data_IF_308697370014
#
_entry.id   IF_308697370014
#
_cell.length_a   1.000
_cell.length_b   1.000
_cell.length_c   1.000
_cell.angle_alpha   90.00
_cell.angle_beta   90.00
_cell.angle_gamma   90.00
#
_symmetry.space_group_name_H-M   'P 1'
#
loop_
_entity.id
_entity.type
_entity.pdbx_description
1 polymer ?
#
# COMPACT_ATOMS: atom_id res chain seq x y z
N UNK A 1 21.13 6.91 -1.99
CA UNK A 1 20.93 5.92 -0.52
C UNK A 1 19.72 5.31 -0.31
N UNK A 2 20.06 4.07 0.31
CA UNK A 2 18.86 3.18 0.24
C UNK A 2 18.44 2.41 1.57
N UNK A 3 17.73 3.22 1.85
CA UNK A 3 17.57 2.80 3.76
C UNK A 3 16.55 1.04 3.68
N UNK A 4 17.34 0.66 4.07
CA UNK A 4 16.41 -1.12 3.95
C UNK A 4 14.94 -1.09 4.66
N UNK A 5 13.99 -2.27 4.88
CA UNK A 5 13.32 -2.40 5.58
C UNK A 5 13.55 -3.98 5.61
N UNK A 6 13.82 -4.59 7.35
CA UNK A 6 13.76 -5.94 7.19
C UNK A 6 12.72 -6.26 6.95
N UNK A 7 12.18 -7.48 6.24
CA UNK A 7 11.49 -8.33 6.31
C UNK A 7 10.37 -8.95 7.71
N UNK A 8 9.19 -9.29 7.70
CA UNK A 8 8.65 -10.17 8.57
C UNK A 8 9.27 -11.25 9.29
N UNK A 9 9.52 -12.28 7.82
CA UNK A 9 10.37 -13.33 8.45
C UNK A 9 11.91 -13.19 7.76
N UNK A 10 12.69 -12.75 8.70
CA UNK A 10 14.37 -12.55 8.27
C UNK A 10 14.57 -13.65 8.26
N UNK A 11 15.53 -14.21 7.22
CA UNK A 11 16.82 -14.71 7.67
C UNK A 11 17.77 -14.60 7.83
N UNK A 12 18.70 -15.06 9.05
CA UNK A 12 19.88 -14.27 9.34
C UNK A 12 20.90 -14.88 8.33
N UNK A 13 20.63 -15.88 8.13
CA UNK A 13 22.15 -16.38 6.84
C UNK A 13 22.01 -15.29 5.59
N UNK A 14 20.45 -15.05 5.02
CA UNK A 14 20.75 -13.92 4.10
C UNK A 14 21.31 -12.91 4.62
N UNK A 15 21.18 -12.18 5.81
CA UNK A 15 21.79 -11.35 6.63
C UNK A 15 23.49 -11.40 6.38
N UNK A 16 23.81 -12.42 7.09
CA UNK A 16 25.33 -12.85 6.79
C UNK A 16 25.81 -12.39 5.67
N UNK A 17 24.83 -13.11 4.76
CA UNK A 17 25.97 -13.18 3.25
C UNK A 17 25.97 -11.93 3.05
N UNK A 18 24.50 -11.22 2.84
CA UNK A 18 24.77 -9.33 2.52
C UNK A 18 25.34 -8.52 3.11
N UNK A 19 26.23 -8.95 4.38
CA UNK A 19 27.34 -7.86 4.97
C UNK A 19 28.27 -8.64 3.98
N UNK A 20 28.79 -9.97 3.93
CA UNK A 20 29.80 -10.27 3.25
C UNK A 20 29.77 -9.89 1.64
N UNK A 21 28.93 -9.89 0.97
CA UNK A 21 28.80 -9.25 -0.37
C UNK A 21 29.51 -7.83 0.11
N UNK A 22 28.77 -7.04 0.77
CA UNK A 22 29.27 -5.91 0.82
C UNK A 22 30.42 -5.38 1.23
N UNK A 23 30.98 -6.34 2.24
CA UNK A 23 32.40 -6.45 2.02
C UNK A 23 33.03 -5.95 0.83
N UNK A 24 32.45 -7.56 -0.03
CA UNK A 24 33.93 -7.97 -0.84
C UNK A 24 33.36 -6.63 -2.22
N UNK A 25 32.01 -5.89 -2.55
CA UNK A 25 31.38 -4.61 -3.20
C UNK A 25 32.41 -3.66 -2.72
N UNK A 26 32.54 -3.39 -1.34
CA UNK A 26 33.04 -1.98 -1.15
C UNK A 26 35.12 -2.24 -1.34
N UNK A 27 35.80 -3.57 -1.17
CA UNK A 27 37.19 -3.85 -1.01
C UNK A 27 37.09 -3.99 -3.11
N UNK A 28 36.57 -3.95 -3.62
CA UNK A 28 36.38 -3.95 -5.40
C UNK A 28 36.27 -2.73 -5.46
N UNK A 29 35.57 -1.72 -5.00
CA UNK A 29 35.42 -0.18 -5.08
C UNK A 29 33.99 0.03 -5.70
N UNK A 30 32.89 -0.84 -5.60
CA UNK A 30 32.01 -0.72 -6.22
C UNK A 30 31.19 0.83 -6.01
N UNK A 31 30.68 1.27 -6.40
CA UNK A 31 30.51 2.88 -6.31
C UNK A 31 28.96 2.53 -5.25
N UNK A 32 27.99 1.71 -4.97
CA UNK A 32 26.65 1.59 -4.42
C UNK A 32 27.32 1.36 -2.87
N UNK A 33 28.33 0.54 -2.83
CA UNK A 33 29.18 -0.05 -1.23
C UNK A 33 29.56 0.92 -1.25
N UNK A 34 30.74 2.05 -1.84
CA UNK A 34 31.19 2.65 -1.85
C UNK A 34 30.35 4.17 -0.47
N UNK A 35 29.62 4.53 -1.58
CA UNK A 35 28.26 5.49 -0.68
C UNK A 35 27.93 5.23 0.79
N UNK A 36 27.17 3.75 0.53
CA UNK A 36 27.14 3.24 2.03
C UNK A 36 28.17 2.98 2.68
N UNK A 37 28.93 2.65 2.79
CA UNK A 37 30.15 3.25 3.94
C UNK A 37 30.47 4.51 4.14
N UNK A 38 30.66 5.26 3.51
CA UNK A 38 30.58 6.56 3.93
C UNK A 38 29.60 7.24 3.91
N UNK A 39 28.33 6.92 3.79
CA UNK A 39 26.92 7.52 4.95
C UNK A 39 27.09 6.56 6.04
N UNK A 40 27.29 5.33 6.49
CA UNK A 40 27.19 4.90 7.38
C UNK A 40 28.26 4.42 8.34
N UNK A 41 29.30 4.45 8.27
CA UNK A 41 30.39 4.05 8.82
C UNK A 41 31.09 5.41 9.65
N UNK A 42 30.99 5.32 11.24
CA UNK A 42 31.19 6.39 11.42
C UNK A 42 32.65 6.98 12.01
N UNK A 43 33.02 6.29 11.33
CA UNK A 43 34.90 5.98 11.67
C UNK A 43 35.67 6.36 10.11
N UNK A 44 34.61 6.30 9.15
CA UNK A 44 35.67 5.83 7.74
C UNK A 44 36.31 5.11 7.21
N UNK A 45 36.08 3.93 7.30
CA UNK A 45 37.38 2.63 7.39
C UNK A 45 37.97 3.12 5.68
N UNK A 46 39.22 2.61 5.30
CA UNK A 46 39.52 2.49 4.30
C UNK A 46 39.34 1.39 2.99
N UNK A 47 38.83 1.19 2.38
CA UNK A 47 39.20 -0.20 1.70
C UNK A 47 40.19 -1.37 1.86
N UNK A 48 41.22 -0.92 1.86
CA UNK A 48 42.38 -1.51 2.49
C UNK A 48 42.78 -2.49 3.81
N UNK A 49 41.86 -1.86 4.47
CA UNK A 49 41.95 -2.56 5.83
C UNK A 49 40.41 -2.64 6.44
N UNK A 50 39.63 -2.54 5.27
CA UNK A 50 37.70 -2.93 6.09
C UNK A 50 37.67 -4.53 6.32
N UNK A 51 36.61 -4.34 7.43
CA UNK A 51 36.47 -5.91 7.68
C UNK A 51 35.32 -6.15 7.54
N UNK A 52 35.22 -7.60 8.18
CA UNK A 52 33.58 -8.25 8.49
C UNK A 52 32.79 -7.30 9.27
N UNK A 53 33.31 -6.95 10.23
CA UNK A 53 32.81 -6.11 11.72
C UNK A 53 32.20 -5.04 11.26
N UNK A 54 33.00 -4.00 10.12
CA UNK A 54 32.97 -2.86 9.07
C UNK A 54 31.54 -3.00 8.72
N UNK A 55 31.47 -3.50 7.67
CA UNK A 55 30.28 -3.88 6.88
C UNK A 55 28.94 -4.53 7.73
N UNK A 56 29.07 -5.46 8.71
CA UNK A 56 27.88 -5.52 9.25
C UNK A 56 27.08 -4.21 10.16
N UNK A 57 28.01 -3.28 10.47
CA UNK A 57 27.66 -2.20 11.30
C UNK A 57 27.07 -1.36 10.25
N UNK A 58 28.04 -0.92 8.96
CA UNK A 58 27.13 -0.19 7.55
C UNK A 58 25.87 -0.93 7.32
N UNK A 59 25.79 -2.57 7.30
CA UNK A 59 24.32 -3.23 7.07
C UNK A 59 23.60 -2.75 7.87
N UNK A 60 24.02 -2.81 9.46
CA UNK A 60 22.88 -2.89 10.86
C UNK A 60 22.36 -1.34 10.58
N UNK A 61 23.14 0.02 10.01
CA UNK A 61 22.69 1.15 9.82
C UNK A 61 21.69 1.42 8.84
N UNK A 62 22.20 0.53 7.33
CA UNK A 62 21.37 0.19 6.52
C UNK A 62 19.95 0.03 6.37
N UNK A 63 19.55 -1.15 7.81
CA UNK A 63 18.54 -1.13 7.97
C UNK A 63 17.63 -0.26 9.53
N UNK A 64 18.19 0.55 9.78
CA UNK A 64 18.06 1.21 11.06
C UNK A 64 18.02 0.94 12.39
N UNK A 65 19.26 0.18 12.51
CA UNK A 65 20.19 -0.62 13.69
C UNK A 65 21.18 0.06 14.18
N UNK A 66 21.24 0.52 15.37
CA UNK A 66 22.50 0.79 15.65
C UNK A 66 23.90 -0.09 15.56
N UNK A 67 23.81 -1.28 15.92
CA UNK A 67 24.66 -2.54 15.77
C UNK A 67 23.87 -3.95 15.04
N UNK A 68 25.14 -4.11 15.04
CA UNK A 68 24.68 -5.54 13.69
C UNK A 68 24.45 -6.71 15.13
N UNK A 69 24.37 -6.71 16.66
CA UNK A 69 23.94 -7.10 17.46
C UNK A 69 22.61 -6.72 17.43
N UNK A 70 21.83 -5.59 17.41
CA UNK A 70 20.81 -5.43 17.65
C UNK A 70 20.11 -5.55 16.11
N UNK A 71 20.52 -5.21 15.17
CA UNK A 71 19.93 -6.35 14.34
C UNK A 71 19.49 -7.82 13.73
N UNK A 72 20.42 -8.60 14.63
CA UNK A 72 20.24 -10.13 14.65
C UNK A 72 19.36 -10.28 15.93
N UNK A 73 19.08 -9.40 16.88
CA UNK A 73 18.16 -10.18 17.82
C UNK A 73 16.98 -9.36 17.40
N UNK A 74 16.90 -8.63 16.29
CA UNK A 74 15.39 -7.68 15.93
C UNK A 74 14.84 -9.01 14.91
N UNK A 75 15.86 -9.32 13.70
CA UNK A 75 15.28 -10.20 13.26
C UNK A 75 15.28 -11.47 13.80
N UNK A 76 15.65 -11.88 14.70
CA UNK A 76 15.34 -13.30 15.44
C UNK A 76 14.01 -13.00 15.91
N UNK A 77 13.79 -12.13 17.00
CA UNK A 77 12.61 -11.94 17.55
C UNK A 77 11.60 -11.18 16.27
N UNK A 78 11.93 -10.89 15.64
CA UNK A 78 10.71 -10.61 13.90
C UNK A 78 10.12 -12.27 13.56
N UNK A 79 11.38 -12.79 13.18
CA UNK A 79 11.20 -14.06 12.60
C UNK A 79 10.45 -14.87 14.20
N UNK A 80 10.77 -14.98 15.60
CA UNK A 80 9.69 -15.65 16.32
C UNK A 80 8.32 -15.47 16.30
N UNK A 81 8.13 -13.95 16.29
CA UNK A 81 6.63 -13.43 16.28
C UNK A 81 6.26 -14.26 15.10
N UNK A 82 6.40 -13.67 13.92
CA UNK A 82 5.82 -14.57 12.56
C UNK A 82 5.59 -15.62 12.82
N UNK A 83 6.54 -16.60 13.32
CA UNK A 83 6.37 -18.42 13.71
C UNK A 83 5.19 -18.55 14.51
N UNK A 84 4.99 -17.78 15.22
CA UNK A 84 4.44 -18.34 16.91
C UNK A 84 4.95 -19.08 17.88
N UNK A 85 7.42 -18.74 17.62
CA UNK A 85 7.92 -19.66 18.42
C UNK A 85 7.56 -18.99 19.60
N UNK A 86 6.95 -19.22 20.85
CA UNK A 86 6.32 -19.03 22.02
C UNK A 86 7.68 -19.24 22.81
N UNK A 87 8.08 -20.44 22.94
CA UNK A 87 9.40 -20.44 23.56
C UNK A 87 11.12 -19.21 23.93
N UNK A 88 10.88 -19.09 22.03
CA UNK A 88 12.04 -18.28 21.08
C UNK A 88 12.11 -16.97 22.38
N UNK A 89 10.76 -16.43 21.78
CA UNK A 89 10.02 -15.53 22.60
C UNK A 89 10.37 -15.18 23.67
N UNK A 90 10.33 -16.26 24.73
CA UNK A 90 10.64 -16.13 25.78
C UNK A 90 12.00 -15.89 26.29
N UNK A 91 12.76 -16.92 25.69
CA UNK A 91 14.01 -16.78 25.74
C UNK A 91 14.30 -15.49 25.36
N UNK A 92 14.34 -14.97 24.47
CA UNK A 92 15.27 -13.85 23.83
C UNK A 92 14.84 -12.69 24.62
N UNK A 93 13.52 -12.32 25.34
CA UNK A 93 12.72 -11.32 25.74
C UNK A 93 14.04 -11.42 27.55
N UNK A 94 13.37 -12.60 28.05
CA UNK A 94 14.45 -13.05 29.16
C UNK A 94 15.92 -12.50 29.36
N UNK A 95 16.74 -12.90 28.22
CA UNK A 95 17.96 -13.26 27.89
C UNK A 95 18.29 -11.08 27.95
N UNK A 96 17.50 -10.46 27.21
CA UNK A 96 17.54 -9.64 26.53
C UNK A 96 16.30 -8.67 26.84
N UNK A 97 15.84 -7.69 28.02
CA UNK A 97 14.52 -7.44 28.62
C UNK A 97 14.52 -6.23 27.95
N UNK A 98 15.23 -5.48 27.12
CA UNK A 98 15.38 -4.21 26.71
C UNK A 98 14.46 -4.25 25.35
N UNK A 99 14.26 -5.47 24.55
CA UNK A 99 13.69 -5.87 23.48
C UNK A 99 12.16 -5.61 23.71
N UNK A 100 11.66 -5.70 24.65
CA UNK A 100 10.33 -5.36 24.98
C UNK A 100 9.78 -3.52 24.70
N UNK A 101 10.58 -3.22 24.28
CA UNK A 101 10.75 -1.71 24.24
C UNK A 101 11.51 -0.94 23.04
N UNK A 102 11.85 -1.51 22.23
CA UNK A 102 13.02 -1.34 21.28
C UNK A 102 11.96 -2.19 19.70
N UNK A 103 12.19 -1.09 18.95
CA UNK A 103 11.47 -1.37 17.22
C UNK A 103 11.56 -2.71 17.02
N UNK A 104 11.23 -3.24 16.64
CA UNK A 104 11.45 -5.15 15.77
C UNK A 104 12.00 -4.72 14.45
N UNK A 105 11.47 -3.92 13.62
CA UNK A 105 12.16 -3.64 12.20
C UNK A 105 13.35 -2.16 12.11
N UNK A 106 13.41 -1.94 13.27
CA UNK A 106 14.81 -0.58 13.44
C UNK A 106 13.59 0.02 13.55
N UNK A 107 14.62 1.60 13.84
CA UNK A 107 14.30 3.00 14.41
C UNK A 107 13.15 3.69 14.15
N UNK A 108 13.58 3.49 12.60
CA UNK A 108 12.22 4.33 11.44
C UNK A 108 10.77 3.30 11.50
N UNK A 109 10.74 2.43 11.94
CA UNK A 109 9.68 1.36 11.76
C UNK A 109 8.27 2.16 12.56
N UNK A 110 7.24 2.02 11.62
CA UNK A 110 6.11 2.73 12.28
C UNK A 110 5.03 1.59 12.95
N UNK A 111 6.09 -0.02 12.96
CA UNK A 111 5.34 -1.23 13.38
C UNK A 111 5.15 -1.13 14.74
N UNK A 112 5.93 -0.68 15.80
CA UNK A 112 6.18 -1.20 17.34
C UNK A 112 7.09 -1.93 17.56
N UNK A 113 7.23 -1.68 19.05
CA UNK A 113 8.07 -2.86 19.93
C UNK A 113 6.84 -4.16 19.60
N UNK A 114 7.83 -5.71 20.39
CA UNK A 114 7.08 -6.62 19.96
C UNK A 114 5.61 -6.71 19.96
N UNK A 115 4.91 -6.46 21.21
CA UNK A 115 3.50 -6.06 21.57
C UNK A 115 2.74 -5.58 20.15
N UNK A 116 3.11 -4.25 19.86
CA UNK A 116 2.52 -3.76 18.46
C UNK A 116 2.85 -4.31 17.37
N UNK A 117 3.75 -5.32 17.46
CA UNK A 117 3.89 -5.55 16.08
C UNK A 117 3.52 -6.79 16.21
N UNK A 118 3.39 -7.92 17.02
CA UNK A 118 2.05 -8.94 17.28
C UNK A 118 1.04 -8.67 17.18
N UNK A 119 0.72 -7.31 17.40
CA UNK A 119 -1.30 -6.77 17.29
C UNK A 119 -1.19 -6.84 15.71
N UNK A 120 -0.30 -5.95 15.11
CA UNK A 120 0.23 -5.60 13.35
C UNK A 120 -0.37 -7.26 12.75
N UNK A 121 -0.21 -7.95 13.08
CA UNK A 121 0.04 -9.87 12.71
C UNK A 121 -1.31 -10.65 13.45
N UNK A 122 -1.79 -10.04 14.78
CA UNK A 122 -3.21 -10.51 14.58
C UNK A 122 -2.58 -11.42 15.70
N UNK A 123 -1.56 -12.02 16.10
CA UNK A 123 -0.96 -13.19 17.02
C UNK A 123 -1.31 -12.77 18.43
N UNK A 124 -2.64 -13.72 18.78
CA UNK A 124 -3.09 -13.54 20.13
C UNK A 124 -2.01 -14.19 21.02
N UNK A 125 -1.46 -15.57 20.82
CA UNK A 125 -0.69 -16.29 21.48
C UNK A 125 0.37 -15.54 22.33
N UNK A 126 1.22 -14.45 20.96
CA UNK A 126 2.31 -13.81 21.34
C UNK A 126 2.00 -12.78 22.10
N UNK A 127 0.77 -11.73 21.91
CA UNK A 127 0.55 -10.90 22.71
C UNK A 127 0.28 -11.44 23.98
N UNK A 128 -0.28 -12.53 24.12
CA UNK A 128 -0.48 -13.22 25.78
C UNK A 128 0.89 -13.55 26.30
N UNK A 129 1.94 -13.92 26.21
CA UNK A 129 3.29 -13.87 26.48
C UNK A 129 3.75 -12.61 26.70
N UNK A 130 3.85 -11.94 25.97
CA UNK A 130 4.59 -10.50 25.42
C UNK A 130 4.33 -10.22 26.86
N UNK A 131 2.46 -9.56 27.11
CA UNK A 131 2.22 -9.15 28.26
C UNK A 131 2.43 -9.47 29.80
N UNK A 132 2.59 -11.05 29.41
CA UNK A 132 3.17 -12.11 31.12
C UNK A 132 4.08 -11.51 31.05
N UNK A 133 4.91 -11.21 30.01
CA UNK A 133 6.78 -10.55 30.27
C UNK A 133 7.14 -9.01 30.46
N UNK A 134 5.73 -8.81 30.35
CA UNK A 134 5.67 -6.88 30.78
C UNK A 134 6.05 -5.70 29.89
N UNK A 135 5.34 -6.38 28.44
CA UNK A 135 5.21 -5.15 27.39
C UNK A 135 3.80 -4.46 28.40
N UNK A 136 4.04 -3.02 27.78
CA UNK A 136 3.37 -2.22 28.63
C UNK A 136 2.96 -0.71 27.50
N UNK A 137 2.86 -0.95 25.95
CA UNK A 137 2.45 -0.33 25.32
C UNK A 137 1.08 -0.70 24.28
N UNK A 138 0.35 -0.75 25.32
CA UNK A 138 -1.10 -1.40 25.03
C UNK A 138 -2.04 -0.67 23.95
N UNK A 139 -2.12 0.76 24.09
CA UNK A 139 -2.35 1.79 23.98
C UNK A 139 -1.99 1.34 22.22
N UNK A 140 -0.73 1.37 21.60
CA UNK A 140 0.15 1.71 20.53
C UNK A 140 -0.48 0.38 20.18
N UNK A 141 -0.58 -1.04 20.75
CA UNK A 141 -0.59 -2.20 20.14
C UNK A 141 -2.45 -2.25 19.69
N UNK A 142 -3.17 -1.38 20.39
CA UNK A 142 -4.34 -1.24 19.86
C UNK A 142 -4.26 -0.48 18.60
N UNK A 143 -3.83 0.69 18.47
CA UNK A 143 -3.98 1.45 17.17
C UNK A 143 -3.54 0.61 15.99
N UNK A 144 -2.78 -0.19 16.11
CA UNK A 144 -1.85 -1.14 15.15
C UNK A 144 -2.83 -2.25 14.64
N UNK A 145 -3.73 -3.25 16.04
CA UNK A 145 -4.60 -4.04 15.65
C UNK A 145 -6.00 -3.37 14.98
N UNK A 146 -5.93 -2.12 14.78
CA UNK A 146 -7.77 -1.42 14.33
C UNK A 146 -6.88 -0.79 12.92
N UNK A 147 -5.72 -0.19 12.35
CA UNK A 147 -5.22 -0.12 11.42
C UNK A 147 -5.14 -1.15 10.70
N UNK A 148 -4.97 -2.51 10.81
CA UNK A 148 -4.76 -3.95 10.48
C UNK A 148 -5.87 -5.04 10.12
N UNK A 149 -6.86 -4.33 10.89
CA UNK A 149 -8.61 -4.86 10.85
C UNK A 149 -8.92 -6.02 11.62
N UNK A 150 -7.69 -6.39 12.78
CA UNK A 150 -7.52 -6.94 13.95
C UNK A 150 -8.58 -7.28 14.92
N UNK A 151 -9.58 -7.42 14.73
CA UNK A 151 -11.44 -6.45 15.82
C UNK A 151 -10.92 -7.57 17.40
N UNK A 152 -10.86 -8.76 16.90
CA UNK A 152 -10.63 -9.63 17.90
C UNK A 152 -9.18 -9.40 18.99
N UNK A 153 -8.12 -8.76 18.90
CA UNK A 153 -7.27 -8.37 19.00
C UNK A 153 -7.37 -6.56 19.92
N UNK A 154 -8.22 -5.93 18.71
CA UNK A 154 -8.10 -4.51 19.52
C UNK A 154 -9.38 -4.96 20.39
N UNK A 155 -10.35 -5.46 20.44
CA UNK A 155 -10.96 -5.75 21.39
C UNK A 155 -10.34 -5.89 23.01
N UNK A 156 -9.33 -6.92 22.75
CA UNK A 156 -9.31 -7.43 23.61
C UNK A 156 -8.06 -6.22 24.41
N UNK A 157 -7.42 -5.57 24.32
CA UNK A 157 -6.63 -4.34 24.01
C UNK A 157 -7.94 -3.18 24.82
N UNK A 158 -9.22 -3.47 24.62
CA UNK A 158 -9.89 -2.35 25.10
C UNK A 158 -10.03 -2.83 26.46
N UNK A 159 -10.41 -4.15 26.84
CA UNK A 159 -10.23 -4.88 28.39
C UNK A 159 -9.81 -4.55 28.69
N UNK A 160 -8.33 -4.59 28.48
CA UNK A 160 -6.74 -3.94 29.37
C UNK A 160 -6.85 -2.48 29.14
N UNK A 161 -8.20 -1.62 28.88
CA UNK A 161 -8.00 -0.17 29.11
C UNK A 161 -8.04 1.06 27.86
N UNK A 162 -7.34 0.14 26.67
CA UNK A 162 -6.95 0.91 25.22
C UNK A 162 -8.43 1.75 25.16
N UNK A 163 -8.28 2.85 24.46
CA UNK A 163 -9.26 3.44 24.26
C UNK A 163 -9.45 4.56 23.05
N UNK A 164 -10.29 4.40 22.39
CA UNK A 164 -10.17 5.34 21.01
C UNK A 164 -9.68 6.95 20.92
N UNK A 165 -9.10 7.42 20.13
CA UNK A 165 -8.29 8.56 20.27
C UNK A 165 -8.76 9.37 18.80
N UNK A 166 -8.77 10.86 19.30
CA UNK A 166 -9.31 11.32 18.59
C UNK A 166 -8.62 11.87 17.41
N UNK A 167 -8.93 11.12 16.29
CA UNK A 167 -8.31 11.32 14.60
C UNK A 167 -7.91 9.44 14.85
N UNK A 168 -8.26 8.83 15.60
CA UNK A 168 -7.68 6.92 15.50
C UNK A 168 -8.85 6.48 14.39
N UNK A 169 -9.59 7.13 13.65
CA UNK A 169 -10.48 6.65 12.67
C UNK A 169 -9.66 6.49 11.43
N UNK A 170 -8.95 7.86 11.04
CA UNK A 170 -8.05 8.04 10.24
C UNK A 170 -7.59 6.56 9.92
N UNK A 171 -6.86 5.82 10.70
CA UNK A 171 -5.98 4.67 10.65
C UNK A 171 -6.35 3.17 9.61
N UNK A 172 -8.12 3.16 10.40
CA UNK A 172 -8.34 1.86 8.95
C UNK A 172 -9.42 3.03 7.44
N UNK A 173 -9.27 4.22 7.98
CA UNK A 173 -9.54 4.77 6.36
C UNK A 173 -8.67 4.85 5.56
N UNK A 174 -7.34 4.86 6.27
CA UNK A 174 -5.82 4.74 5.41
C UNK A 174 -5.82 3.58 4.78
N UNK A 175 -6.27 2.01 5.79
CA UNK A 175 -6.19 0.78 5.28
C UNK A 175 -7.33 0.40 4.79
N UNK A 176 -8.08 1.34 4.63
CA UNK A 176 -9.76 1.06 3.75
C UNK A 176 -10.32 -0.34 4.96
N UNK A 177 -9.83 -0.72 6.22
CA UNK A 177 -10.34 -1.51 7.08
C UNK A 177 -11.68 -1.23 7.46
N UNK A 178 -13.01 -1.71 6.38
CA UNK A 178 -14.41 -1.20 7.53
C UNK A 178 -14.66 -1.27 8.45
N UNK A 179 -14.25 -3.07 8.90
CA UNK A 179 -14.72 -3.80 9.93
C UNK A 179 -14.02 -2.92 11.00
N UNK A 180 -12.40 -2.17 10.98
CA UNK A 180 -11.53 -1.66 11.61
C UNK A 180 -12.32 0.13 12.18
N UNK A 181 -12.95 0.30 11.27
CA UNK A 181 -13.87 1.78 11.20
C UNK A 181 -14.86 1.68 12.02
N UNK A 182 -15.78 0.63 11.66
CA UNK A 182 -17.15 0.29 12.21
C UNK A 182 -17.19 -0.16 13.88
N UNK A 183 -16.04 -0.94 13.95
CA UNK A 183 -15.82 -1.27 15.70
C UNK A 183 -15.40 0.25 16.47
N UNK A 184 -14.38 1.12 15.95
CA UNK A 184 -14.45 2.28 16.41
C UNK A 184 -15.20 3.09 16.59
N UNK A 185 -16.06 3.11 15.74
CA UNK A 185 -17.90 4.16 15.57
C UNK A 185 -18.64 3.95 16.14
N UNK A 186 -19.32 2.40 15.89
CA UNK A 186 -20.01 2.01 16.36
C UNK A 186 -20.39 0.96 17.88
N UNK A 187 -19.32 -0.06 17.38
CA UNK A 187 -19.29 -0.05 19.11
C UNK A 187 -18.37 0.68 20.21
N UNK A 188 -17.41 1.77 19.73
CA UNK A 188 -16.87 2.07 20.86
C UNK A 188 -16.72 3.62 20.66
N UNK A 189 -18.08 4.38 20.59
CA UNK A 189 -18.06 5.31 19.89
C UNK A 189 -17.25 7.00 19.25
N UNK A 190 -16.12 6.56 18.97
CA UNK A 190 -15.57 7.49 18.37
C UNK A 190 -15.97 8.52 17.30
N UNK A 191 -15.85 9.51 17.29
CA UNK A 191 -16.16 10.08 16.34
C UNK A 191 -15.26 10.10 15.14
N UNK A 192 -15.85 10.56 14.08
CA UNK A 192 -15.67 10.29 12.53
C UNK A 192 -15.01 11.54 12.43
N UNK A 193 -14.03 11.98 12.72
CA UNK A 193 -12.98 13.17 12.52
C UNK A 193 -11.30 12.85 12.61
N UNK A 194 -10.45 13.85 11.99
CA UNK A 194 -9.21 13.68 12.38
C UNK A 194 -8.77 14.05 13.27
N UNK A 195 -7.11 13.92 13.53
CA UNK A 195 -6.65 15.20 14.97
C UNK A 195 -7.06 16.25 15.42
N UNK A 196 -7.41 17.21 14.29
CA UNK A 196 -8.02 18.22 14.18
C UNK A 196 -9.49 18.51 14.29
N UNK A 197 -10.18 17.65 14.16
CA UNK A 197 -11.51 17.57 14.33
C UNK A 197 -12.03 18.02 12.89
N UNK A 198 -11.58 17.54 11.83
CA UNK A 198 -12.21 17.93 10.43
C UNK A 198 -13.25 16.86 10.39
N UNK A 199 -14.16 16.33 10.52
CA UNK A 199 -15.11 15.56 9.41
C UNK A 199 -14.81 14.91 8.06
N UNK A 200 -14.13 15.96 7.11
CA UNK A 200 -13.95 15.49 5.88
C UNK A 200 -12.51 14.85 5.71
N UNK A 201 -11.68 15.25 6.71
CA UNK A 201 -10.64 14.29 6.55
C UNK A 201 -10.56 12.61 6.37
N UNK A 202 -11.23 12.39 7.25
CA UNK A 202 -11.28 10.57 7.30
C UNK A 202 -12.04 10.17 5.84
N UNK A 203 -12.77 10.93 5.29
CA UNK A 203 -13.24 11.14 4.16
C UNK A 203 -12.66 10.65 2.59
N UNK A 204 -11.96 11.81 2.66
CA UNK A 204 -11.03 11.99 1.95
C UNK A 204 -9.98 10.91 1.96
N UNK A 205 -9.41 10.44 3.13
CA UNK A 205 -8.28 9.41 3.58
C UNK A 205 -8.81 8.13 2.69
N UNK A 206 -10.36 8.09 2.79
CA UNK A 206 -10.54 6.58 2.01
C UNK A 206 -10.93 6.48 0.38
N UNK A 207 -10.95 7.97 0.03
CA UNK A 207 -10.91 8.15 -1.58
C UNK A 207 -9.51 8.08 -1.70
N UNK A 208 -8.73 8.81 -1.47
CA UNK A 208 -7.19 8.87 -2.10
C UNK A 208 -5.87 8.13 -1.25
N UNK A 209 -6.23 7.36 -0.61
CA UNK A 209 -5.48 6.15 0.25
C UNK A 209 -4.59 5.39 -0.78
N UNK A 210 -3.23 4.68 -0.58
CA UNK A 210 -2.82 4.01 -1.33
C UNK A 210 -3.71 2.29 -1.16
N UNK A 211 -4.25 2.10 -0.15
CA UNK A 211 -5.41 0.64 -0.38
C UNK A 211 -5.69 0.34 -1.24
N UNK A 212 -5.80 -1.02 -1.63
CA UNK A 212 -6.63 -0.96 -2.48
C UNK A 212 -7.62 -2.66 -2.22
N UNK A 213 -8.65 -2.55 -1.45
CA UNK A 213 -9.82 -3.27 -0.99
C UNK A 213 -11.16 -3.17 -1.08
N UNK A 214 -11.77 -3.14 -1.77
CA UNK A 214 -13.27 -2.48 -2.66
C UNK A 214 -14.28 -2.81 -1.53
N UNK A 215 -14.18 -4.27 -0.90
CA UNK A 215 -15.27 -4.36 0.39
C UNK A 215 -14.96 -3.65 1.31
N UNK A 216 -13.73 -3.29 1.89
CA UNK A 216 -13.38 -2.32 2.79
C UNK A 216 -13.94 -1.33 2.61
N UNK A 217 -13.58 -0.72 1.61
CA UNK A 217 -13.76 0.89 0.97
C UNK A 217 -15.77 1.06 1.09
N UNK A 218 -16.18 -0.12 0.89
CA UNK A 218 -17.66 -0.22 0.91
C UNK A 218 -18.15 0.21 2.07
N UNK A 219 -17.69 -0.81 2.63
CA UNK A 219 -18.44 -0.61 4.60
C UNK A 219 -17.94 0.19 5.12
N UNK A 220 -16.22 0.97 4.73
CA UNK A 220 -16.03 2.03 5.50
C UNK A 220 -17.16 3.37 5.35
N UNK A 221 -17.57 3.46 3.84
CA UNK A 221 -18.68 4.11 3.10
C UNK A 221 -20.02 3.90 3.81
N UNK A 222 -19.86 2.62 4.11
CA UNK A 222 -21.63 2.38 4.52
C UNK A 222 -21.25 3.11 6.17
N UNK A 223 -20.49 2.97 6.45
CA UNK A 223 -19.98 3.32 7.88
C UNK A 223 -20.39 4.84 8.21
N UNK A 224 -20.14 5.76 7.05
CA UNK A 224 -19.65 6.80 7.17
C UNK A 224 -21.95 7.27 6.96
N UNK A 225 -22.22 6.81 5.95
CA UNK A 225 -23.47 6.78 5.52
C UNK A 225 -24.56 6.50 6.88
N UNK A 226 -24.17 5.60 7.51
CA UNK A 226 -25.09 5.34 8.71
C UNK A 226 -24.92 6.88 9.67
N UNK A 227 -23.68 7.05 9.80
CA UNK A 227 -23.30 8.20 10.94
C UNK A 227 -23.59 9.34 10.25
N UNK A 228 -24.67 9.50 9.51
CA UNK A 228 -25.34 10.69 8.52
C UNK A 228 -24.67 11.72 7.29
N UNK A 229 -23.32 11.14 7.19
CA UNK A 229 -22.39 11.70 5.74
C UNK A 229 -23.51 11.77 4.64
N UNK A 230 -23.49 12.97 4.39
CA UNK A 230 -24.44 13.42 2.99
C UNK A 230 -22.90 13.36 1.63
N UNK A 231 -23.42 12.17 1.68
CA UNK A 231 -22.00 11.28 0.46
C UNK A 231 -23.26 11.91 -1.11
N UNK A 232 -22.28 12.39 -1.92
CA UNK A 232 -23.14 12.83 -3.81
C UNK A 232 -23.89 11.74 -4.61
N UNK A 233 -25.08 12.05 -4.93
CA UNK A 233 -25.80 11.50 -5.48
C UNK A 233 -24.83 11.41 -7.24
N UNK A 234 -23.86 10.84 -7.09
CA UNK A 234 -23.46 10.83 -8.36
C UNK A 234 -22.47 9.54 -8.63
N UNK A 235 -22.72 9.08 -10.51
CA UNK A 235 -21.89 7.95 -10.50
C UNK A 235 -20.76 7.43 -9.82
N UNK A 236 -19.28 8.51 -9.42
CA UNK A 236 -18.48 7.96 -9.14
C UNK A 236 -18.46 8.19 -7.44
N UNK A 237 -19.45 8.64 -7.17
CA UNK A 237 -19.61 8.13 -5.25
C UNK A 237 -20.31 6.69 -5.67
N UNK A 238 -21.20 6.52 -6.22
CA UNK A 238 -22.14 5.16 -6.68
C UNK A 238 -20.66 3.51 -7.25
N UNK A 239 -19.91 4.63 -7.45
CA UNK A 239 -19.18 3.30 -7.85
C UNK A 239 -17.90 3.12 -6.56
N UNK A 240 -17.86 4.10 -6.06
CA UNK A 240 -16.62 4.17 -4.48
C UNK A 240 -17.57 2.89 -3.59
N UNK A 241 -18.80 3.25 -3.55
CA UNK A 241 -19.72 2.33 -2.75
C UNK A 241 -19.99 0.98 -2.88
N UNK A 242 -19.51 0.49 -4.39
CA UNK A 242 -20.05 -0.73 -4.49
C UNK A 242 -21.34 -1.22 -5.17
N UNK A 243 -21.66 0.21 -5.36
CA UNK A 243 -24.12 0.04 -5.12
C UNK A 243 -24.02 -0.17 -6.52
N UNK A 244 -24.09 -1.18 -7.15
CA UNK A 244 -24.46 -1.38 -8.20
C UNK A 244 -25.91 -0.95 -8.79
N UNK A 245 -27.17 -0.78 -7.77
CA UNK A 245 -28.23 -0.46 -7.88
C UNK A 245 -28.06 1.66 -8.13
N UNK A 246 -26.91 1.61 -7.45
CA UNK A 246 -27.05 2.73 -7.50
C UNK A 246 -26.48 3.69 -8.97
N UNK A 247 -25.53 2.82 -9.64
CA UNK A 247 -24.84 3.07 -10.40
C UNK A 247 -25.99 2.66 -11.98
N UNK A 248 -26.58 1.73 -11.63
CA UNK A 248 -28.22 1.37 -12.83
C UNK A 248 -28.84 2.43 -12.82
N UNK A 249 -29.22 3.05 -11.63
CA UNK A 249 -29.90 4.09 -11.39
C UNK A 249 -29.38 5.53 -12.52
N UNK A 250 -27.89 6.05 -12.31
CA UNK A 250 -26.90 6.58 -13.02
C UNK A 250 -27.53 6.41 -14.27
N UNK A 251 -26.67 5.09 -14.62
CA UNK A 251 -27.21 4.95 -16.42
C UNK A 251 -28.56 4.83 -16.73
N UNK A 252 -29.34 4.61 -16.24
CA UNK A 252 -31.08 5.20 -16.58
C UNK A 252 -31.16 6.63 -16.91
N UNK A 253 -30.37 7.49 -16.04
CA UNK A 253 -30.27 8.92 -16.32
C UNK A 253 -29.89 9.58 -17.01
N UNK A 254 -28.35 8.63 -17.15
CA UNK A 254 -27.57 9.47 -18.49
C UNK A 254 -27.42 8.57 -19.43
N UNK A 255 -27.63 7.81 -20.30
CA UNK A 255 -27.13 7.12 -21.18
C UNK A 255 -26.11 6.84 -21.77
N UNK A 256 -25.56 8.06 -21.75
CA UNK A 256 -23.98 8.51 -22.00
C UNK A 256 -23.13 7.77 -21.05
N UNK A 257 -23.55 7.61 -19.68
CA UNK A 257 -22.48 7.36 -18.98
C UNK A 257 -21.58 6.74 -18.77
N UNK A 258 -21.77 5.08 -19.37
CA UNK A 258 -20.29 4.03 -20.28
C UNK A 258 -19.40 5.16 -20.68
N UNK A 259 -19.50 5.78 -21.85
CA UNK A 259 -18.65 6.48 -22.58
C UNK A 259 -18.44 8.42 -21.63
N UNK A 260 -18.46 8.70 -20.65
CA UNK A 260 -18.69 9.62 -19.65
C UNK A 260 -17.10 9.77 -19.15
N UNK A 261 -16.15 10.49 -19.36
CA UNK A 261 -15.08 10.34 -18.70
C UNK A 261 -14.69 12.13 -17.25
N UNK A 262 -14.46 11.45 -16.70
CA UNK A 262 -14.43 12.41 -15.18
C UNK A 262 -12.97 12.88 -15.01
N UNK A 263 -13.66 14.07 -14.47
CA UNK A 263 -12.41 14.98 -13.47
C UNK A 263 -12.03 14.57 -12.55
N UNK A 264 -10.81 14.57 -12.03
CA UNK A 264 -9.81 14.49 -10.51
C UNK A 264 -11.00 14.75 -9.79
N UNK A 265 -11.79 16.01 -9.73
CA UNK A 265 -13.01 16.18 -8.48
C UNK A 265 -13.86 15.63 -8.93
N UNK A 266 -14.29 15.14 -9.51
CA UNK A 266 -15.59 14.11 -9.59
C UNK A 266 -15.34 12.69 -9.30
N UNK A 267 -13.97 12.49 -9.09
CA UNK A 267 -13.63 11.02 -8.79
C UNK A 267 -13.18 10.90 -7.63
N UNK A 268 -12.55 12.45 -7.13
CA UNK A 268 -12.08 12.45 -5.42
C UNK A 268 -12.49 13.68 -4.92
N UNK A 269 -13.78 13.93 -4.48
CA UNK A 269 -14.69 14.08 -3.77
C UNK A 269 -14.61 15.43 -3.03
N UNK A 270 -13.18 14.65 -2.16
CA UNK A 270 -13.32 15.64 -1.01
C UNK A 270 -11.47 15.91 -1.20
N UNK A 271 -10.82 16.30 -1.96
CA UNK A 271 -9.69 16.18 -2.46
C UNK A 271 -9.12 17.52 -1.77
N UNK A 272 -7.75 17.64 -1.23
CA UNK A 272 -7.55 19.06 -1.35
C UNK A 272 -6.80 19.49 -2.91
N UNK A 273 -6.32 20.75 -2.82
CA UNK A 273 -5.65 21.53 -3.68
C UNK A 273 -4.21 20.46 -3.69
N UNK A 274 -4.03 20.10 -5.15
CA UNK A 274 -2.92 19.23 -5.82
C UNK A 274 -2.86 17.51 -5.47
N UNK A 275 -4.34 16.89 -6.10
CA UNK A 275 -4.38 16.20 -6.54
C UNK A 275 -3.69 14.70 -5.76
N UNK A 276 -4.11 14.36 -4.19
CA UNK A 276 -3.50 13.36 -3.76
C UNK A 276 -3.44 12.13 -4.15
N UNK A 277 -4.48 11.90 -4.97
CA UNK A 277 -5.25 9.99 -5.06
C UNK A 277 -4.34 9.35 -5.98
N UNK A 278 -3.70 8.12 -5.06
CA UNK A 278 -2.72 7.43 -5.81
C UNK A 278 -3.53 6.73 -6.44
N UNK A 279 -2.73 6.17 -7.77
CA UNK A 279 -3.38 5.73 -8.66
C UNK A 279 -2.30 4.90 -9.92
N UNK A 280 -1.96 3.97 -10.42
CA UNK A 280 -1.28 4.19 -10.79
C UNK A 280 -1.03 4.71 -12.41
N UNK A 281 -1.49 4.42 -13.65
CA UNK A 281 -2.02 4.48 -14.77
C UNK A 281 -2.74 5.90 -14.10
N UNK A 282 -2.87 6.98 -15.24
CA UNK A 282 -3.77 8.28 -14.87
C UNK A 282 -5.59 8.09 -15.19
N UNK A 283 -5.81 8.53 -14.22
CA UNK A 283 -7.29 9.03 -13.72
C UNK A 283 -8.13 10.17 -14.09
N UNK A 284 -7.13 11.14 -14.16
CA UNK A 284 -8.31 12.25 -14.89
C UNK A 284 -8.78 12.11 -16.25
N UNK A 285 -10.05 12.58 -16.41
CA UNK A 285 -10.46 12.42 -17.78
C UNK A 285 -10.99 10.32 -17.95
N UNK A 286 -10.58 10.10 -17.19
CA UNK A 286 -10.79 8.30 -17.49
C UNK A 286 -12.63 8.10 -16.88
N UNK A 287 -12.97 7.14 -17.86
CA UNK A 287 -14.26 6.42 -17.65
C UNK A 287 -14.66 5.51 -16.52
N UNK A 288 -15.61 4.83 -15.96
CA UNK A 288 -15.73 3.99 -14.85
C UNK A 288 -14.87 2.80 -15.23
N UNK A 289 -14.69 2.50 -16.95
CA UNK A 289 -13.78 1.20 -16.58
C UNK A 289 -12.79 1.39 -16.65
N UNK A 290 -12.15 2.38 -16.69
CA UNK A 290 -10.66 2.98 -15.91
C UNK A 290 -10.62 2.56 -14.51
N UNK A 291 -11.42 3.19 -14.03
CA UNK A 291 -11.80 3.26 -12.43
C UNK A 291 -11.64 1.47 -11.84
N UNK A 292 -12.49 1.14 -12.79
CA UNK A 292 -12.99 -0.04 -12.12
C UNK A 292 -11.05 -1.35 -11.89
N UNK A 293 -10.63 -1.02 -13.03
CA UNK A 293 -9.29 -1.38 -13.01
C UNK A 293 -8.31 -1.35 -12.29
N UNK A 294 -8.27 0.57 -11.75
CA UNK A 294 -7.25 0.85 -10.86
C UNK A 294 -7.86 0.44 -9.45
N UNK A 295 -8.89 0.56 -9.49
CA UNK A 295 -9.69 0.12 -7.91
C UNK A 295 -9.95 -1.29 -7.43
N UNK A 296 -9.46 -1.89 -8.38
CA UNK A 296 -9.40 -3.43 -8.32
C UNK A 296 -11.23 -3.98 -8.24
N UNK A 297 -12.31 -3.20 -8.81
CA UNK A 297 -13.47 -3.44 -8.47
C UNK A 297 -14.26 -4.64 -9.58
N UNK A 298 -13.58 -5.61 -9.12
CA UNK A 298 -14.21 -6.56 -10.49
C UNK A 298 -15.31 -7.06 -10.66
N UNK A 299 -16.39 -6.69 -9.98
CA UNK A 299 -18.09 -6.67 -9.87
C UNK A 299 -17.95 -5.91 -10.77
N UNK A 300 -17.87 -4.38 -10.70
CA UNK A 300 -18.10 -3.25 -11.61
C UNK A 300 -17.56 -3.49 -12.54
N UNK A 301 -16.70 -3.68 -12.82
CA UNK A 301 -15.57 -3.95 -13.54
C UNK A 301 -16.31 -5.21 -14.88
N UNK A 302 -16.79 -6.01 -14.76
CA UNK A 302 -17.58 -6.93 -15.27
C UNK A 302 -19.31 -6.93 -15.59
N UNK A 303 -20.03 -5.69 -14.79
CA UNK A 303 -21.36 -5.35 -14.97
C UNK A 303 -21.17 -4.63 -16.16
N UNK A 304 -20.47 -2.89 -15.83
CA UNK A 304 -20.28 -1.87 -16.90
C UNK A 304 -19.46 -2.65 -18.28
N UNK A 305 -19.00 -4.22 -18.71
CA UNK A 305 -18.72 -4.79 -19.63
C UNK A 305 -20.05 -5.37 -20.09
N UNK A 306 -20.74 -6.16 -19.47
CA UNK A 306 -22.34 -6.34 -19.54
C UNK A 306 -23.25 -5.14 -20.34
N UNK A 307 -22.94 -4.22 -19.37
CA UNK A 307 -24.02 -2.79 -19.93
C UNK A 307 -22.98 -2.24 -21.85
N UNK A 308 -21.82 -2.93 -21.89
CA UNK A 308 -21.55 -2.91 -22.83
C UNK A 308 -20.51 -1.48 -22.75
N UNK A 309 -19.69 -1.11 -22.06
CA UNK A 309 -18.57 -0.67 -22.19
C UNK A 309 -18.04 -0.76 -23.06
N UNK A 310 -17.37 0.41 -23.88
CA UNK A 310 -16.36 -0.12 -25.12
C UNK A 310 -14.84 -0.43 -24.42
N UNK A 311 -14.26 -1.29 -24.41
CA UNK A 311 -12.89 -1.67 -23.79
C UNK A 311 -12.11 -1.30 -24.38
N UNK A 312 -12.25 -0.43 -25.56
CA UNK A 312 -10.71 0.68 -26.28
C UNK A 312 -11.40 2.10 -25.91
N UNK A 313 -12.32 2.28 -24.94
CA UNK A 313 -12.61 3.40 -24.56
C UNK A 313 -11.42 4.36 -24.44
N UNK A 314 -10.88 5.73 -25.00
CA UNK A 314 -9.49 6.19 -24.18
C UNK A 314 -10.14 7.53 -23.58
N UNK A 315 -9.63 7.52 -22.78
CA UNK A 315 -9.39 8.80 -21.61
C UNK A 315 -9.40 10.02 -22.47
N UNK A 316 -9.95 11.15 -21.64
CA UNK A 316 -9.60 12.71 -22.03
C UNK A 316 -8.21 12.81 -22.21
N UNK A 317 -7.48 13.36 -23.53
CA UNK A 317 -6.46 14.03 -23.90
C UNK A 317 -6.55 15.80 -23.56
N UNK A 318 -5.61 15.88 -22.69
CA UNK A 318 -4.90 17.47 -21.85
C UNK A 318 -4.42 18.51 -23.39
N UNK A 319 -4.64 19.47 -23.20
CA UNK A 319 -4.08 20.70 -23.72
C UNK A 319 -2.51 20.44 -24.20
N UNK A 320 -1.64 19.62 -23.18
CA UNK A 320 -0.30 19.06 -24.10
C UNK A 320 0.32 17.70 -24.95
N UNK A 321 -0.89 17.26 -24.85
CA UNK A 321 -1.25 16.04 -25.87
C UNK A 321 -1.05 15.07 -24.71
N UNK A 322 -1.25 15.09 -23.50
CA UNK A 322 -1.05 13.83 -22.83
C UNK A 322 -2.85 12.89 -22.33
N UNK A 323 -2.86 11.62 -22.23
CA UNK A 323 -4.30 11.37 -22.39
C UNK A 323 -3.99 10.38 -23.35
N UNK A 324 -5.09 9.74 -23.82
CA UNK A 324 -5.84 9.12 -24.71
C UNK A 324 -5.55 7.03 -24.60
N UNK A 325 -4.71 6.64 -23.27
CA UNK A 325 -4.86 5.65 -22.87
C UNK A 325 -6.21 5.21 -22.36
N UNK A 326 -6.48 3.67 -22.86
CA UNK A 326 -7.12 2.70 -22.49
C UNK A 326 -7.25 1.79 -21.31
N UNK A 327 -8.49 1.30 -21.01
CA UNK A 327 -8.16 1.14 -19.70
C UNK A 327 -7.16 -0.57 -19.69
N UNK A 328 -6.94 -1.00 -21.18
CA UNK A 328 -5.76 -2.10 -21.05
C UNK A 328 -4.46 -1.60 -20.31
N UNK A 329 -4.57 0.07 -20.54
CA UNK A 329 -3.24 0.63 -19.64
C UNK A 329 -3.17 0.33 -18.50
N UNK A 330 -4.26 0.55 -17.77
CA UNK A 330 -4.46 0.33 -15.97
C UNK A 330 -4.64 -0.56 -15.60
N UNK A 331 -4.64 -1.86 -16.71
CA UNK A 331 -4.08 -3.13 -16.20
C UNK A 331 -2.70 -3.26 -16.26
N UNK A 332 -1.85 -2.61 -16.92
CA UNK A 332 -0.23 -2.63 -16.81
C UNK A 332 0.12 -2.06 -15.84
N UNK A 333 0.06 -0.78 -15.42
CA UNK A 333 0.92 0.20 -14.72
C UNK A 333 -0.59 0.55 -13.33
N UNK A 334 -0.69 -0.25 -12.21
CA UNK A 334 -2.13 -0.25 -11.49
C UNK A 334 -1.30 -0.04 -10.08
N UNK A 335 -2.33 1.11 -9.08
CA UNK A 335 -1.81 0.61 -7.43
C UNK A 335 -2.25 -0.56 -6.91
N UNK A 336 -3.09 -1.25 -7.36
CA UNK A 336 -3.97 -2.73 -7.24
C UNK A 336 -2.93 -3.31 -6.92
N UNK A 337 -1.74 -3.26 -8.15
CA UNK A 337 -0.35 -4.69 -7.68
C UNK A 337 0.50 -4.05 -7.10
N UNK A 338 0.60 -3.27 -5.95
CA UNK A 338 1.62 -2.62 -5.33
C UNK A 338 0.70 -3.33 -4.18
N UNK A 339 -0.39 -3.24 -3.78
CA UNK A 339 -1.41 -3.74 -2.75
C UNK A 339 -1.00 -5.61 -2.91
N UNK A 340 -0.84 -6.18 -3.61
CA UNK A 340 -0.29 -7.61 -4.41
C UNK A 340 -1.75 -7.96 -4.55
N UNK A 341 -2.83 -7.52 -5.15
CA UNK A 341 -3.74 -7.89 -6.08
C UNK A 341 -4.02 -7.81 -7.96
N UNK A 342 -5.02 -8.14 -8.42
CA UNK A 342 -4.40 -8.61 -9.72
C UNK A 342 -3.32 -9.88 -10.14
N UNK A 343 -3.09 -10.47 -9.14
CA UNK A 343 -1.93 -11.70 -9.40
C UNK A 343 -2.29 -12.56 -10.69
N UNK A 344 -3.80 -12.74 -10.94
CA UNK A 344 -3.76 -13.09 -12.05
C UNK A 344 -4.08 -12.92 -13.41
N UNK A 345 -4.19 -11.31 -13.81
CA UNK A 345 -3.99 -10.11 -14.41
C UNK A 345 -5.45 -10.50 -15.13
N UNK A 346 -6.79 -10.90 -14.31
CA UNK A 346 -7.95 -11.61 -15.06
C UNK A 346 -8.77 -10.40 -15.67
N UNK A 347 -8.49 -9.00 -15.47
CA UNK A 347 -9.30 -7.92 -16.17
C UNK A 347 -8.77 -7.71 -17.79
N UNK A 348 -7.24 -7.62 -17.62
CA UNK A 348 -6.02 -7.63 -18.86
C UNK A 348 -6.88 -8.94 -19.70
N UNK A 349 -6.98 -10.46 -19.68
CA UNK A 349 -7.47 -10.74 -20.15
C UNK A 349 -9.14 -10.69 -20.80
N UNK A 350 -9.99 -10.46 -19.89
CA UNK A 350 -11.59 -10.29 -20.48
C UNK A 350 -11.52 -9.24 -21.28
N UNK A 351 -10.74 -7.83 -21.30
CA UNK A 351 -10.67 -7.13 -22.29
C UNK A 351 -10.47 -7.08 -23.39
N UNK A 352 -9.42 -8.18 -23.49
CA UNK A 352 -8.67 -8.68 -24.70
C UNK A 352 -9.31 -10.01 -25.36
N UNK A 353 -10.15 -10.78 -24.70
CA UNK A 353 -11.36 -11.48 -25.53
C UNK A 353 -12.29 -10.53 -25.45
N UNK A 354 -12.58 -9.37 -25.09
CA UNK A 354 -13.85 -8.66 -25.32
C UNK A 354 -13.14 -7.73 -26.49
N UNK A 355 -11.99 -7.84 -27.06
CA UNK A 355 -11.34 -7.11 -28.37
C UNK A 355 -10.71 -5.88 -28.26
N UNK A 356 -10.04 -5.60 -27.04
CA UNK A 356 -9.65 -4.80 -26.62
C UNK A 356 -8.32 -4.58 -27.37
N UNK A 357 -7.80 -3.20 -28.17
CA UNK A 357 -6.52 -3.43 -28.96
C UNK A 357 -5.52 -3.34 -28.53
N UNK A 358 -4.35 -4.33 -27.96
CA UNK A 358 -2.76 -4.59 -27.63
C UNK A 358 -1.97 -3.74 -28.25
N UNK A 359 -2.60 -2.95 -29.39
CA UNK A 359 -1.62 -2.02 -29.91
C UNK A 359 -2.09 -0.11 -30.01
N UNK A 360 -2.80 -0.22 -29.13
CA UNK A 360 -3.99 1.36 -28.63
C UNK A 360 -2.56 1.92 -28.33
N UNK A 361 -2.46 3.39 -28.78
CA UNK A 361 -0.93 4.08 -28.66
C UNK A 361 -1.74 5.31 -27.59
N UNK A 362 -0.67 5.51 -26.49
CA UNK A 362 -1.02 6.56 -26.03
C UNK A 362 0.16 7.34 -25.71
N UNK A 363 -0.11 8.84 -25.02
CA UNK A 363 1.03 9.57 -24.65
C UNK A 363 0.41 9.93 -23.05
N UNK A 364 1.22 9.30 -21.63
CA UNK A 364 0.98 9.75 -20.30
C UNK A 364 2.32 10.26 -20.09
N UNK A 365 1.79 11.23 -18.53
CA UNK A 365 3.15 11.63 -18.07
C UNK A 365 2.69 11.07 -16.76
N UNK A 366 3.75 10.51 -15.75
CA UNK A 366 3.67 10.50 -14.43
C UNK A 366 4.46 10.77 -13.41
N UNK A 367 3.88 11.38 -12.66
CA UNK A 367 4.94 11.28 -11.13
C UNK A 367 4.30 10.17 -10.00
N UNK A 368 5.18 9.74 -9.24
CA UNK A 368 4.85 9.12 -8.23
C UNK A 368 4.96 9.81 -7.17
N UNK A 369 3.98 9.62 -6.12
CA UNK A 369 4.23 9.92 -4.98
C UNK A 369 4.79 9.09 -3.61
N UNK A 370 5.23 9.74 -2.93
CA UNK A 370 5.85 9.07 -1.94
C UNK A 370 6.77 7.75 -2.16
N UNK A 371 7.53 7.84 -3.71
CA UNK A 371 8.59 7.37 -4.07
C UNK A 371 9.99 8.23 -3.48
N UNK A 372 11.11 7.60 -3.93
CA UNK A 372 12.67 8.12 -4.11
C UNK A 372 12.75 8.70 -5.24
N UNK A 373 11.87 8.62 -6.70
CA UNK A 373 11.61 9.60 -7.65
C UNK A 373 10.49 9.93 -7.86
N UNK A 374 10.11 10.99 -6.92
CA UNK A 374 8.90 11.82 -7.18
C UNK A 374 9.08 12.58 -8.65
N UNK A 375 9.78 12.80 -9.55
CA UNK A 375 10.18 13.44 -10.61
C UNK A 375 8.65 12.86 -11.51
N UNK A 376 8.46 13.91 -12.13
CA UNK A 376 7.46 13.81 -13.63
C UNK A 376 8.47 12.86 -14.59
N UNK A 377 7.74 11.84 -15.54
CA UNK A 377 8.17 11.09 -15.92
C UNK A 377 7.48 11.21 -17.32
N UNK A 378 7.76 11.30 -19.04
CA UNK A 378 6.98 11.55 -20.23
C UNK A 378 7.20 10.04 -20.87
N UNK A 379 6.37 9.55 -21.05
CA UNK A 379 5.72 8.69 -22.15
C UNK A 379 5.61 8.82 -23.29
N UNK A 380 5.90 9.36 -24.48
CA UNK A 380 5.55 9.60 -25.66
C UNK A 380 5.13 8.51 -26.58
N UNK A 381 3.70 8.57 -27.06
CA UNK A 381 3.33 7.37 -28.33
C UNK A 381 3.31 6.00 -27.74
N UNK A 382 3.22 5.57 -26.82
CA UNK A 382 3.66 4.19 -26.12
C UNK A 382 2.20 2.91 -26.32
N UNK A 383 2.83 2.25 -26.59
CA UNK A 383 1.57 1.07 -26.58
C UNK A 383 1.10 0.36 -24.41
N UNK A 384 0.05 -0.35 -24.58
CA UNK A 384 0.16 -1.08 -23.01
C UNK A 384 1.52 -1.73 -22.52
N UNK A 385 1.70 -2.07 -23.33
CA UNK A 385 3.36 -2.91 -23.49
C UNK A 385 4.40 -2.30 -23.38
N UNK A 386 4.57 -1.11 -23.93
CA UNK A 386 5.93 -0.50 -24.22
C UNK A 386 5.85 0.52 -22.49
N UNK A 387 4.00 1.25 -22.42
CA UNK A 387 4.13 1.51 -20.92
C UNK A 387 4.68 0.66 -20.02
N UNK A 388 4.45 -0.38 -19.61
CA UNK A 388 4.41 -1.64 -18.91
C UNK A 388 6.95 -1.50 -18.46
N UNK A 389 6.66 -1.74 -19.87
CA UNK A 389 8.10 -1.89 -19.92
C UNK A 389 9.24 -0.34 -19.99
N UNK A 390 8.20 0.38 -19.97
CA UNK A 390 9.20 1.77 -19.88
C UNK A 390 8.97 2.50 -18.59
N UNK A 391 7.94 2.06 -17.83
CA UNK A 391 7.79 2.82 -16.37
C UNK A 391 8.49 2.90 -15.55
N UNK A 392 8.61 3.88 -14.94
CA UNK A 392 9.65 4.28 -14.16
C UNK A 392 10.03 3.53 -12.47
N UNK A 393 8.65 3.19 -11.95
CA UNK A 393 8.35 2.65 -10.64
C UNK A 393 8.07 0.87 -11.20
N UNK A 394 8.67 0.38 -11.03
CA UNK A 394 8.82 -1.47 -11.75
C UNK A 394 7.77 -2.09 -10.72
N UNK A 395 7.83 -1.88 -9.04
CA UNK A 395 6.47 -2.67 -8.11
C UNK A 395 5.35 -2.09 -9.14
N UNK A 396 4.69 -1.03 -9.66
CA UNK A 396 3.69 -0.67 -10.21
C UNK A 396 3.15 -1.75 -11.59
N UNK A 397 4.27 -2.15 -12.02
CA UNK A 397 3.89 -3.03 -13.12
C UNK A 397 3.53 -4.56 -13.06
N UNK A 398 2.26 -5.00 -13.80
CA UNK A 398 1.87 -6.38 -13.53
C UNK A 398 2.24 -6.80 -15.08
N UNK A 399 3.10 -7.54 -14.28
CA UNK A 399 4.18 -8.39 -15.55
C UNK A 399 3.21 -9.51 -16.36
N UNK A 400 2.00 -10.11 -15.60
CA UNK A 400 0.93 -11.22 -15.72
C UNK A 400 0.38 -10.30 -17.22
N UNK A 401 -0.45 -9.02 -16.84
CA UNK A 401 -1.05 -8.43 -17.92
C UNK A 401 -0.27 -8.20 -18.97
N UNK A 402 1.14 -7.35 -18.97
CA UNK A 402 1.86 -7.72 -20.31
C UNK A 402 1.97 -8.95 -20.54
N UNK A 403 2.22 -10.02 -20.17
CA UNK A 403 2.12 -11.27 -21.12
C UNK A 403 1.09 -11.85 -21.31
N UNK A 404 -0.13 -11.36 -20.85
CA UNK A 404 -1.26 -11.52 -21.60
C UNK A 404 -1.55 -10.83 -23.03
N UNK A 405 -0.81 -9.56 -22.74
CA UNK A 405 -0.79 -8.56 -24.25
C UNK A 405 -0.16 -9.14 -25.04
N UNK A 406 1.44 -10.12 -24.97
CA UNK A 406 1.77 -10.53 -25.36
C UNK A 406 1.36 -11.77 -26.15
N UNK A 407 1.00 -12.15 -25.41
CA UNK A 407 -0.02 -13.46 -25.67
C UNK A 407 -1.19 -13.75 -27.07
N UNK A 408 -1.67 -12.41 -26.89
CA UNK A 408 -2.44 -12.02 -27.56
C UNK A 408 -2.05 -11.03 -29.03
N UNK A 409 -0.98 -11.10 -28.97
CA UNK A 409 -0.22 -10.43 -30.46
C UNK A 409 0.04 -9.11 -30.38
N UNK A 410 -0.11 -8.40 -29.33
CA UNK A 410 0.55 -7.43 -28.99
C UNK A 410 1.82 -6.96 -28.98
N UNK A 411 2.53 -6.15 -29.35
CA UNK A 411 4.33 -5.83 -29.53
C UNK A 411 4.50 -4.71 -28.76
#
# INVERSE_FOLDING_TARGET
MVKRRLPLNPSLEQLKNQARDLLEAYVSGDDTAVVDFQAFHPRGVTRDVAKLTDAQLVLARTYDFQSWPCLRLGAELSRAISNDALEEIRRLVTEHPELLVEQVRGEDSSWGPPLSFAANLGKQPVIDLLIELGADDVQFAFSRAVLQGKIDVARRFTEMGARPERGMVMLPCETVSGDGLAFLVEELGADLVDGDGNPLEPLRMVFETYSRNPEGKHRCLEVFERSGADLPDTAPMAFHRGRLDLLESCLNRDAGLLERRFSYEEIYPYSHKGQTGLHGTPLNGATLLHMAVDFDELEIFEWLLEKGANPDIAAEVDGDGFGGHTPLFNTVVSQAVTCGRQKDARMARVLLAQGADPAARASLRKALRYEDDGSEHVYRDVTPLEWGERFHGRRWVNERAMQAIRESGGQ
#
